data_IF_966567347739
#
_entry.id   IF_966567347739
#
_cell.length_a   1.000
_cell.length_b   1.000
_cell.length_c   1.000
_cell.angle_alpha   90.00
_cell.angle_beta   90.00
_cell.angle_gamma   90.00
#
_symmetry.space_group_name_H-M   'P 1'
#
loop_
_entity.id
_entity.type
_entity.pdbx_description
1 polymer ?
#
# COMPACT_ATOMS: atom_id res chain seq x y z
N UNK A 1 -25.66 45.65 32.48
CA UNK A 1 -24.19 46.62 32.28
C UNK A 1 -22.94 45.36 31.84
N UNK A 2 -22.18 45.48 30.71
CA UNK A 2 -20.72 44.48 30.78
C UNK A 2 -20.85 43.37 29.87
N UNK A 3 -20.55 43.00 28.78
CA UNK A 3 -19.55 43.44 27.68
C UNK A 3 -19.57 42.31 26.42
N UNK A 4 -19.51 42.74 25.52
CA UNK A 4 -19.26 41.39 24.70
C UNK A 4 -18.01 41.00 24.31
N UNK A 5 -17.68 39.81 24.74
CA UNK A 5 -16.23 39.12 24.25
C UNK A 5 -16.16 39.34 23.17
N UNK A 6 -15.38 40.45 22.31
CA UNK A 6 -15.43 39.85 20.65
C UNK A 6 -14.14 38.83 20.43
N UNK A 7 -14.83 38.07 19.75
CA UNK A 7 -13.90 37.38 18.41
C UNK A 7 -13.28 38.46 17.43
N UNK A 8 -12.31 38.10 18.11
CA UNK A 8 -11.20 38.68 17.32
C UNK A 8 -10.25 37.37 16.65
N UNK A 9 -10.87 37.91 14.98
CA UNK A 9 -10.33 37.45 13.83
C UNK A 9 -8.95 38.21 13.51
N UNK A 10 -8.06 37.98 13.59
CA UNK A 10 -6.95 38.49 12.95
C UNK A 10 -6.23 37.40 11.46
N UNK A 11 -6.44 38.00 10.24
CA UNK A 11 -6.31 37.79 9.14
C UNK A 11 -4.68 37.68 8.55
N UNK A 12 -4.74 36.67 7.18
CA UNK A 12 -3.64 35.90 6.96
C UNK A 12 -2.16 36.63 6.55
N UNK A 13 -1.25 36.03 7.03
CA UNK A 13 0.06 36.23 6.51
C UNK A 13 0.42 35.42 5.43
N UNK A 14 0.44 36.02 4.38
CA UNK A 14 0.78 35.39 2.66
C UNK A 14 2.36 34.65 2.78
N UNK A 15 2.38 33.54 2.08
CA UNK A 15 3.42 33.02 1.65
C UNK A 15 4.92 33.55 1.24
N UNK A 16 5.94 33.13 2.15
CA UNK A 16 6.96 33.90 1.86
C UNK A 16 7.69 33.52 0.61
N UNK A 17 7.50 33.98 -0.72
CA UNK A 17 8.15 33.27 -1.49
C UNK A 17 10.09 33.16 -1.58
N UNK A 18 10.39 31.56 -1.00
CA UNK A 18 11.53 31.46 -1.45
C UNK A 18 12.05 30.89 -2.73
N UNK A 19 12.69 32.09 -3.48
CA UNK A 19 13.00 32.23 -4.82
C UNK A 19 14.88 31.75 -4.35
N UNK A 20 15.23 30.69 -4.90
CA UNK A 20 16.40 30.66 -4.98
C UNK A 20 16.93 29.72 -6.24
N UNK A 21 17.32 30.42 -7.29
CA UNK A 21 17.80 29.84 -8.78
C UNK A 21 18.98 29.34 -8.91
N UNK A 22 18.92 28.86 -9.97
CA UNK A 22 20.08 28.16 -11.03
C UNK A 22 21.11 27.33 -9.91
N UNK A 23 21.56 26.12 -10.44
CA UNK A 23 21.64 26.04 -11.88
C UNK A 23 22.75 24.64 -12.33
N UNK A 24 22.67 24.14 -13.85
CA UNK A 24 23.74 23.02 -14.13
C UNK A 24 22.89 22.08 -14.36
N UNK A 25 22.35 21.71 -15.44
CA UNK A 25 22.48 20.67 -15.98
C UNK A 25 23.63 19.77 -16.48
N UNK A 26 23.62 18.44 -15.96
CA UNK A 26 25.14 17.53 -16.46
C UNK A 26 23.74 16.15 -16.98
N UNK A 27 24.15 16.09 -17.99
CA UNK A 27 23.25 14.96 -18.61
C UNK A 27 24.56 13.81 -18.84
N UNK A 28 25.05 12.75 -17.92
CA UNK A 28 24.92 11.53 -17.77
C UNK A 28 24.49 10.58 -19.06
N UNK A 29 25.14 10.10 -20.25
CA UNK A 29 24.30 9.70 -21.28
C UNK A 29 24.69 8.18 -21.40
N UNK A 30 24.26 7.09 -21.52
CA UNK A 30 24.22 5.89 -21.66
C UNK A 30 25.83 5.23 -22.41
N UNK A 31 26.24 4.30 -21.10
CA UNK A 31 27.55 3.38 -21.68
C UNK A 31 26.86 2.22 -22.28
N UNK A 32 25.97 2.02 -23.21
CA UNK A 32 26.13 0.23 -23.95
C UNK A 32 27.61 0.15 -24.24
N UNK A 33 27.48 -1.12 -23.71
CA UNK A 33 28.72 -1.92 -24.15
C UNK A 33 28.14 -3.67 -24.43
N UNK A 34 28.01 -2.97 -25.51
CA UNK A 34 28.04 -4.72 -26.47
C UNK A 34 29.22 -4.86 -26.47
N UNK A 35 29.57 -7.17 -26.20
CA UNK A 35 30.29 -7.58 -26.62
C UNK A 35 29.75 -8.82 -26.84
N UNK A 36 29.93 -9.59 -27.68
CA UNK A 36 30.01 -11.09 -28.57
C UNK A 36 30.54 -11.85 -27.75
N UNK A 37 29.67 -12.84 -27.84
CA UNK A 37 30.19 -13.95 -28.39
C UNK A 37 31.28 -15.29 -27.10
N UNK A 38 30.06 -16.43 -26.75
CA UNK A 38 30.48 -17.64 -25.72
C UNK A 38 29.68 -18.57 -26.37
N UNK A 39 29.40 -19.30 -27.37
CA UNK A 39 29.23 -20.53 -27.55
C UNK A 39 29.40 -21.49 -26.53
N UNK A 40 28.62 -22.08 -25.83
CA UNK A 40 28.67 -23.37 -25.10
C UNK A 40 27.95 -24.30 -25.93
N UNK A 41 27.57 -25.10 -25.93
CA UNK A 41 26.86 -26.67 -26.51
C UNK A 41 26.93 -27.38 -25.04
N UNK A 42 25.69 -27.47 -24.70
CA UNK A 42 25.35 -28.67 -23.99
C UNK A 42 24.27 -29.12 -24.63
N UNK A 43 24.20 -30.51 -25.15
CA UNK A 43 23.38 -31.50 -25.49
C UNK A 43 22.25 -31.71 -24.18
N UNK A 44 21.40 -31.70 -23.56
CA UNK A 44 20.96 -32.01 -22.51
C UNK A 44 19.10 -32.26 -22.46
N UNK A 45 18.50 -33.44 -22.88
CA UNK A 45 17.36 -34.00 -22.42
C UNK A 45 15.86 -32.72 -22.59
N UNK A 46 15.52 -33.26 -23.63
CA UNK A 46 14.21 -32.66 -23.85
C UNK A 46 12.85 -32.85 -23.01
N UNK A 47 13.01 -32.57 -22.19
CA UNK A 47 11.74 -32.78 -20.80
C UNK A 47 10.58 -31.33 -21.80
N UNK A 48 9.62 -32.25 -22.16
CA UNK A 48 8.69 -31.48 -22.35
C UNK A 48 7.40 -31.19 -21.65
N UNK A 49 7.75 -29.88 -20.45
CA UNK A 49 6.85 -29.22 -19.87
C UNK A 49 6.15 -28.21 -20.37
N UNK A 50 5.08 -28.28 -20.41
CA UNK A 50 3.75 -27.11 -20.88
C UNK A 50 4.41 -26.18 -19.81
N UNK A 51 4.21 -25.22 -20.49
CA UNK A 51 4.54 -23.94 -19.61
C UNK A 51 2.99 -23.34 -19.37
N UNK A 52 2.95 -23.94 -17.85
CA UNK A 52 1.97 -23.11 -17.34
C UNK A 52 2.59 -21.45 -16.92
N UNK A 53 1.75 -21.07 -18.19
CA UNK A 53 2.19 -19.20 -18.24
C UNK A 53 1.23 -18.42 -17.38
N UNK A 54 1.91 -18.43 -15.54
CA UNK A 54 1.38 -17.80 -14.73
C UNK A 54 0.98 -16.72 -15.33
N UNK A 55 -0.45 -15.94 -15.74
CA UNK A 55 0.04 -14.74 -16.16
C UNK A 55 0.12 -13.79 -15.22
N UNK A 56 1.17 -12.45 -15.33
CA UNK A 56 1.10 -11.69 -14.78
C UNK A 56 -0.37 -11.16 -14.09
N UNK A 57 -0.69 -10.45 -12.97
CA UNK A 57 -2.03 -9.95 -12.10
C UNK A 57 -1.94 -8.62 -13.06
N UNK A 58 -2.79 -8.54 -13.66
CA UNK A 58 -3.06 -7.16 -14.12
C UNK A 58 -3.19 -5.90 -13.15
N UNK A 59 -2.49 -5.03 -13.43
CA UNK A 59 -2.51 -3.99 -12.31
C UNK A 59 -2.97 -2.34 -12.83
N UNK A 60 -3.31 -1.28 -12.06
CA UNK A 60 -3.45 -0.28 -12.16
C UNK A 60 -2.82 1.03 -11.04
N UNK A 61 -2.35 1.98 -11.81
CA UNK A 61 -1.90 3.09 -10.44
C UNK A 61 -2.93 3.77 -10.34
N UNK A 62 -2.68 3.61 -8.55
CA UNK A 62 -3.78 5.08 -7.44
C UNK A 62 -2.68 5.76 -6.89
N UNK A 63 -3.05 7.45 -7.29
CA UNK A 63 -2.36 8.43 -6.50
C UNK A 63 -3.14 8.17 -4.93
N UNK A 64 -2.06 8.06 -4.15
CA UNK A 64 -2.33 7.82 -2.73
C UNK A 64 -2.34 9.06 -1.88
N UNK A 65 -2.52 9.60 -0.80
CA UNK A 65 -3.23 10.69 0.26
C UNK A 65 -1.59 11.20 0.62
N UNK A 66 -0.33 10.92 -0.03
CA UNK A 66 0.62 11.29 0.25
C UNK A 66 1.15 12.41 -1.21
N UNK A 67 0.16 11.66 -2.01
CA UNK A 67 0.35 12.50 -3.55
C UNK A 67 1.42 11.27 -3.94
N UNK A 68 1.78 9.95 -3.49
CA UNK A 68 2.75 9.09 -4.31
C UNK A 68 1.95 8.23 -5.31
N UNK A 69 2.43 7.54 -6.57
CA UNK A 69 2.11 6.86 -7.24
C UNK A 69 1.71 5.37 -7.26
N UNK A 70 1.15 4.74 -6.66
CA UNK A 70 1.37 3.25 -6.12
C UNK A 70 0.76 2.41 -7.16
N UNK A 71 0.93 1.32 -7.30
CA UNK A 71 1.21 0.40 -8.58
C UNK A 71 0.17 -0.94 -7.66
N UNK A 72 -1.35 -1.18 -8.18
CA UNK A 72 -2.02 -2.17 -7.23
C UNK A 72 -2.79 -2.77 -8.23
N UNK A 73 -2.63 -4.19 -7.68
CA UNK A 73 -3.79 -5.55 -8.58
C UNK A 73 -5.32 -4.75 -9.23
N UNK A 74 -5.50 -5.06 -10.56
CA UNK A 74 -6.80 -4.92 -10.47
C UNK A 74 -8.07 -5.86 -9.48
N UNK A 75 -7.24 -6.73 -9.44
CA UNK A 75 -8.49 -7.72 -8.29
C UNK A 75 -7.80 -7.70 -7.23
N UNK A 76 -8.37 -7.28 -5.71
CA UNK A 76 -8.02 -7.67 -4.62
C UNK A 76 -8.78 -8.68 -3.67
N UNK A 77 -7.96 -9.73 -3.04
CA UNK A 77 -8.23 -10.90 -2.15
C UNK A 77 -7.90 -10.61 -1.06
N UNK A 78 -6.61 -9.91 -0.84
CA UNK A 78 -6.25 -9.96 0.68
C UNK A 78 -5.96 -8.90 1.16
N UNK A 79 -6.38 -8.20 1.96
CA UNK A 79 -6.16 -6.68 2.40
C UNK A 79 -5.46 -7.35 3.88
N UNK A 80 -4.77 -6.16 4.17
CA UNK A 80 -3.88 -5.80 5.05
C UNK A 80 -4.31 -4.91 6.31
N UNK A 81 -5.16 -4.31 7.00
CA UNK A 81 -5.78 -3.56 6.90
C UNK A 81 -5.23 -2.75 8.48
N UNK A 82 -4.33 -2.04 8.48
CA UNK A 82 -3.54 -0.97 9.46
C UNK A 82 -4.10 -0.28 10.51
N UNK A 83 -5.64 0.34 9.84
CA UNK A 83 -6.20 1.55 10.68
C UNK A 83 -7.65 0.85 11.15
N UNK A 84 -8.44 1.19 12.42
CA UNK A 84 -9.68 0.35 12.71
C UNK A 84 -10.36 0.96 11.77
N UNK A 85 -10.58 2.40 11.50
CA UNK A 85 -11.78 3.05 10.55
C UNK A 85 -11.38 2.73 9.56
N UNK A 86 -10.75 1.96 8.55
CA UNK A 86 -10.44 1.46 7.31
C UNK A 86 -11.35 0.24 7.67
N UNK A 87 -10.93 -0.61 8.68
CA UNK A 87 -11.60 -2.05 9.06
C UNK A 87 -13.19 -1.89 8.70
N UNK A 88 -13.70 -0.99 9.49
CA UNK A 88 -14.87 -0.98 9.29
C UNK A 88 -15.40 -0.21 7.95
N UNK A 89 -15.02 0.54 6.76
CA UNK A 89 -15.45 1.09 5.49
C UNK A 89 -14.92 -0.53 4.84
N UNK A 90 -14.07 -1.18 4.92
CA UNK A 90 -13.97 -2.69 4.16
C UNK A 90 -15.17 -3.67 4.30
N UNK A 91 -15.37 -3.49 5.65
CA UNK A 91 -16.91 -4.12 6.06
C UNK A 91 -18.64 -3.97 5.45
N UNK A 92 -17.90 -2.65 5.29
CA UNK A 92 -19.62 -1.58 4.81
C UNK A 92 -18.87 -1.64 3.51
N UNK A 93 -18.56 -1.86 2.62
CA UNK A 93 -17.85 -2.04 1.23
C UNK A 93 -18.11 -3.59 0.72
N UNK A 94 -18.53 -4.29 1.47
CA UNK A 94 -18.84 -6.21 1.65
C UNK A 94 -17.38 -6.68 0.78
N UNK A 95 -16.44 -6.40 1.29
CA UNK A 95 -15.07 -6.59 1.67
C UNK A 95 -14.22 -7.41 2.65
N UNK A 96 -15.19 -7.27 3.75
CA UNK A 96 -14.74 -7.29 4.88
C UNK A 96 -14.06 -9.25 5.10
N UNK A 97 -14.43 -10.22 4.36
CA UNK A 97 -14.08 -11.20 4.16
C UNK A 97 -12.89 -11.61 3.58
N UNK A 98 -12.34 -10.40 2.69
CA UNK A 98 -11.03 -10.57 2.28
C UNK A 98 -9.94 -10.03 2.83
N UNK A 99 -9.98 -9.45 4.92
CA UNK A 99 -9.06 -9.08 5.56
C UNK A 99 -8.14 -9.97 6.34
N UNK A 100 -6.85 -10.24 5.79
CA UNK A 100 -6.26 -11.10 6.32
C UNK A 100 -4.67 -10.45 7.71
N UNK A 101 -5.08 -9.16 7.62
CA UNK A 101 -4.39 -8.70 8.74
C UNK A 101 -5.11 -7.36 9.23
N UNK A 102 -5.44 -7.23 10.25
CA UNK A 102 -6.25 -6.39 11.06
C UNK A 102 -5.35 -5.12 12.12
N UNK A 103 -5.31 -4.39 12.72
CA UNK A 103 -5.06 -3.76 13.81
C UNK A 103 -5.61 -4.25 15.03
N UNK A 104 -4.70 -4.07 16.02
CA UNK A 104 -5.10 -4.80 17.66
C UNK A 104 -5.95 -4.10 17.99
N UNK A 105 -6.76 -5.09 18.82
CA UNK A 105 -8.76 -4.37 19.25
C UNK A 105 -9.74 -4.14 18.44
N UNK A 106 -9.29 -4.16 17.03
CA UNK A 106 -10.35 -4.32 16.47
C UNK A 106 -11.55 -5.60 15.86
N UNK A 107 -11.22 -6.71 16.77
CA UNK A 107 -11.25 -8.09 17.09
C UNK A 107 -12.48 -8.15 17.81
N UNK A 108 -12.31 -7.09 19.02
CA UNK A 108 -12.83 -6.85 20.20
C UNK A 108 -14.47 -6.02 20.43
N UNK A 109 -14.26 -5.50 19.22
CA UNK A 109 -15.59 -4.27 19.10
C UNK A 109 -16.73 -5.14 18.96
N UNK A 110 -17.57 -5.26 20.01
CA UNK A 110 -18.59 -5.73 20.22
C UNK A 110 -19.79 -6.10 18.71
N UNK A 111 -19.97 -4.43 18.27
CA UNK A 111 -20.41 -4.17 16.97
C UNK A 111 -19.78 -4.82 15.51
N UNK A 112 -18.73 -5.21 15.65
CA UNK A 112 -17.77 -5.50 14.21
C UNK A 112 -17.90 -7.10 15.13
N UNK A 113 -18.05 -7.81 15.79
CA UNK A 113 -18.71 -9.58 16.08
C UNK A 113 -19.79 -9.57 15.54
N UNK A 114 -20.50 -8.65 15.77
CA UNK A 114 -21.90 -8.94 15.11
C UNK A 114 -22.38 -8.94 13.66
N UNK A 115 -21.83 -7.93 12.98
CA UNK A 115 -21.73 -7.42 11.63
C UNK A 115 -21.02 -8.01 10.51
N UNK A 116 -19.33 -8.72 11.09
CA UNK A 116 -18.99 -9.61 10.51
C UNK A 116 -18.06 -10.56 11.57
N UNK A 117 -18.65 -11.77 11.94
CA UNK A 117 -18.22 -12.57 12.54
C UNK A 117 -16.96 -13.01 11.96
N UNK A 118 -16.59 -13.39 11.20
CA UNK A 118 -15.37 -13.93 10.73
C UNK A 118 -14.11 -12.78 11.21
N UNK A 119 -14.16 -11.43 11.62
CA UNK A 119 -13.34 -10.98 11.95
C UNK A 119 -12.40 -11.09 13.41
N UNK A 120 -13.34 -12.12 14.29
CA UNK A 120 -12.32 -12.55 15.17
C UNK A 120 -11.46 -13.94 15.09
N UNK A 121 -11.19 -13.87 13.54
CA UNK A 121 -10.28 -15.03 13.37
C UNK A 121 -9.14 -14.54 12.36
N UNK A 122 -9.17 -13.39 12.10
CA UNK A 122 -8.09 -12.78 11.58
C UNK A 122 -7.08 -11.88 12.42
N UNK A 123 -5.47 -12.64 12.20
CA UNK A 123 -4.62 -12.11 12.59
C UNK A 123 -4.99 -10.37 13.21
N UNK A 124 -4.34 -10.20 14.94
CA UNK A 124 -4.18 -9.12 15.11
C UNK A 124 -2.34 -9.07 14.79
N UNK A 125 -2.17 -7.94 13.34
CA UNK A 125 -0.46 -7.91 13.21
C UNK A 125 -0.15 -6.45 13.49
N UNK A 126 -0.87 -5.44 13.46
CA UNK A 126 -0.67 -4.09 13.21
C UNK A 126 -0.99 -3.76 15.28
N UNK A 127 0.68 -3.12 15.99
CA UNK A 127 0.04 -2.63 16.94
C UNK A 127 0.57 -1.07 16.89
N UNK A 128 0.41 -0.45 18.04
CA UNK A 128 0.71 0.69 17.82
C UNK A 128 2.03 1.55 17.25
N UNK A 129 2.93 0.85 18.01
CA UNK A 129 4.45 0.82 18.03
C UNK A 129 5.08 0.07 17.04
N UNK A 130 4.47 -1.12 16.49
CA UNK A 130 5.10 -1.95 15.73
C UNK A 130 4.68 -3.18 14.66
N UNK A 131 5.13 -3.00 13.63
CA UNK A 131 3.88 -4.51 13.06
C UNK A 131 5.26 -5.57 12.85
N UNK A 132 4.81 -6.74 12.96
CA UNK A 132 5.22 -7.58 12.66
C UNK A 132 5.13 -8.31 11.23
N UNK A 133 6.70 -8.04 10.76
CA UNK A 133 6.45 -7.71 8.98
C UNK A 133 6.62 -9.36 8.33
N UNK A 134 7.27 -10.28 9.23
CA UNK A 134 7.34 -11.78 8.97
C UNK A 134 5.81 -12.24 8.91
N UNK A 135 5.42 -11.98 10.22
CA UNK A 135 4.00 -12.65 9.76
C UNK A 135 3.02 -12.09 9.02
N UNK A 136 2.86 -10.28 9.09
CA UNK A 136 2.30 -10.08 7.59
C UNK A 136 2.66 -10.26 6.54
N UNK A 137 3.87 -10.57 5.96
CA UNK A 137 4.51 -10.83 4.51
C UNK A 137 3.68 -12.64 4.60
N UNK A 138 4.31 -13.33 5.97
CA UNK A 138 3.05 -14.55 5.47
C UNK A 138 1.79 -14.85 5.27
N UNK A 139 0.83 -13.67 5.95
CA UNK A 139 -0.21 -13.87 5.32
C UNK A 139 -0.43 -13.03 3.93
N UNK A 140 0.63 -12.85 3.30
CA UNK A 140 0.51 -12.12 1.08
C UNK A 140 -0.53 -11.64 0.93
N UNK A 141 -0.73 -10.33 1.56
CA UNK A 141 -1.53 -9.16 1.24
C UNK A 141 -1.69 -8.56 -0.03
N UNK A 142 -2.15 -8.58 -0.99
CA UNK A 142 -2.04 -7.66 -2.24
C UNK A 142 -1.77 -6.15 -1.66
N UNK A 143 -2.77 -5.75 -0.75
CA UNK A 143 -2.66 -4.08 -0.39
C UNK A 143 -2.49 -4.23 1.50
#
# INVERSE_FOLDING_TARGET
>A
MSSLGGWSVSSPRRPARVAVAVGVASVFALAACSSSGGSSADAGSKSSATPTTSATPATHVVTDLSGAKVTVPTTINRIAEQFPAHTVADIMLGVGDKLVAIQQNVSTIPFLQAVQPSITKVPQLFHSSNVNMEQLLAQKPDV
#
